data_IF_418665942371
#
_entry.id   IF_418665942371
#
_cell.length_a   1.000
_cell.length_b   1.000
_cell.length_c   1.000
_cell.angle_alpha   90.00
_cell.angle_beta   90.00
_cell.angle_gamma   90.00
#
_symmetry.space_group_name_H-M   'P 1'
#
loop_
_entity.id
_entity.type
_entity.pdbx_description
1 polymer ?
#
# COMPACT_ATOMS: atom_id res chain seq x y z
N UNK A 1 -17.84 0.86 -1.97
CA UNK A 1 -17.30 -0.50 -1.82
C UNK A 1 -15.82 -0.02 -1.23
N UNK A 2 -15.48 -0.84 0.12
CA UNK A 2 -14.47 -0.18 1.02
C UNK A 2 -13.72 -1.07 0.30
N UNK A 3 -13.36 -2.06 -0.68
CA UNK A 3 -12.02 -2.54 -1.08
C UNK A 3 -11.87 -2.09 -2.44
N UNK A 4 -12.23 -0.51 -2.28
CA UNK A 4 -11.76 0.00 -4.05
C UNK A 4 -11.66 1.09 -3.22
N UNK A 5 -10.56 1.57 -2.62
CA UNK A 5 -10.26 2.93 -2.05
C UNK A 5 -9.35 3.36 -3.18
N UNK A 6 -9.89 4.81 -3.32
CA UNK A 6 -8.94 5.91 -4.93
C UNK A 6 -8.15 5.88 -4.01
N UNK A 7 -6.77 6.46 -4.74
CA UNK A 7 -5.80 7.16 -4.25
C UNK A 7 -5.94 8.56 -3.78
N UNK A 8 -4.91 8.58 -2.99
CA UNK A 8 -5.12 9.90 -2.30
C UNK A 8 -5.04 11.51 -3.20
N UNK A 9 -4.26 11.05 -4.09
CA UNK A 9 -4.09 12.18 -5.23
C UNK A 9 -4.28 11.96 -6.22
N UNK A 10 -4.58 12.37 -7.66
CA UNK A 10 -4.37 12.32 -8.92
C UNK A 10 -3.26 12.05 -9.01
N UNK A 11 -3.00 11.38 -10.47
CA UNK A 11 -1.63 11.20 -11.13
C UNK A 11 -1.04 12.22 -11.62
N UNK A 12 -1.41 13.54 -11.37
CA UNK A 12 -0.85 14.49 -11.85
C UNK A 12 -0.30 15.05 -10.86
N UNK A 13 -1.21 15.21 -9.86
CA UNK A 13 -0.54 15.70 -8.38
C UNK A 13 0.19 14.48 -7.70
N UNK A 14 0.83 13.28 -8.15
CA UNK A 14 1.29 12.03 -6.78
C UNK A 14 2.44 12.69 -6.65
N UNK A 15 2.88 11.93 -5.36
CA UNK A 15 4.25 12.58 -4.74
C UNK A 15 4.57 11.61 -4.12
N UNK A 16 6.01 11.79 -4.70
CA UNK A 16 6.81 10.61 -4.24
C UNK A 16 6.88 10.60 -2.98
N UNK A 17 6.60 9.48 -1.89
CA UNK A 17 6.98 9.42 -0.67
C UNK A 17 7.99 8.11 0.05
N UNK A 18 8.86 7.67 0.45
CA UNK A 18 9.65 7.04 0.78
C UNK A 18 9.20 6.31 2.54
N UNK A 19 8.87 5.02 2.03
CA UNK A 19 8.40 4.10 3.14
C UNK A 19 9.01 3.11 3.94
N UNK A 20 9.66 3.06 5.19
CA UNK A 20 10.80 1.97 5.69
C UNK A 20 9.56 0.80 6.36
N UNK A 21 9.47 -0.12 6.18
CA UNK A 21 8.73 -1.35 6.44
C UNK A 21 9.69 -2.16 7.44
N UNK A 22 9.76 -2.39 8.52
CA UNK A 22 10.15 -3.52 9.25
C UNK A 22 9.73 -4.82 9.25
N UNK A 23 10.81 -5.90 9.37
CA UNK A 23 10.64 -7.29 9.32
C UNK A 23 9.50 -7.85 10.27
N UNK A 24 8.41 -8.55 9.93
CA UNK A 24 6.92 -8.76 10.78
C UNK A 24 6.22 -7.90 10.86
N UNK A 25 6.32 -6.57 10.19
CA UNK A 25 5.44 -5.44 10.52
C UNK A 25 4.04 -5.89 10.25
N UNK A 26 2.86 -5.56 11.04
CA UNK A 26 1.73 -6.00 11.53
C UNK A 26 1.00 -4.85 10.81
N UNK A 27 -0.33 -5.67 10.29
CA UNK A 27 -1.48 -4.58 9.48
C UNK A 27 -1.66 -3.54 10.20
N UNK A 28 -1.48 -3.65 11.42
CA UNK A 28 -1.97 -2.28 12.00
C UNK A 28 -1.22 -0.97 12.24
N UNK A 29 0.45 -1.94 12.30
CA UNK A 29 1.25 -0.60 12.18
C UNK A 29 1.61 -0.24 10.57
N UNK A 30 1.33 -1.01 9.39
CA UNK A 30 1.67 -1.05 8.75
C UNK A 30 0.76 0.28 8.09
N UNK A 31 -0.60 0.03 8.32
CA UNK A 31 -1.53 0.94 8.19
C UNK A 31 -1.35 2.50 8.74
N UNK A 32 -0.85 2.52 9.96
CA UNK A 32 -0.76 3.38 10.96
C UNK A 32 0.62 4.61 10.17
N UNK A 33 1.53 3.75 9.44
CA UNK A 33 2.78 4.24 9.17
C UNK A 33 2.19 4.58 7.33
N UNK A 34 1.78 4.22 6.57
CA UNK A 34 1.10 5.02 5.59
C UNK A 34 0.02 5.96 5.82
N UNK A 35 -0.67 5.78 6.77
CA UNK A 35 -1.52 6.95 6.79
C UNK A 35 -0.67 8.64 7.70
N UNK A 36 0.25 7.91 8.43
CA UNK A 36 1.12 9.04 8.61
C UNK A 36 1.53 9.65 7.44
N UNK A 37 2.19 9.03 6.65
CA UNK A 37 3.00 9.93 5.72
C UNK A 37 1.86 10.36 4.75
N UNK A 38 0.88 9.99 4.84
CA UNK A 38 -0.67 11.05 3.50
C UNK A 38 -0.75 9.83 2.54
N UNK A 39 -0.15 9.00 2.54
CA UNK A 39 -0.66 7.55 1.26
C UNK A 39 -1.88 7.32 1.24
N UNK A 40 -2.27 6.93 2.32
CA UNK A 40 -3.58 6.57 2.32
C UNK A 40 -4.83 7.81 2.94
N UNK A 41 -5.76 7.71 2.91
CA UNK A 41 -6.86 8.42 3.28
C UNK A 41 -7.66 7.94 4.49
N UNK A 42 -7.58 6.22 4.58
CA UNK A 42 -8.53 5.75 5.53
C UNK A 42 -8.04 4.37 6.57
N UNK A 43 -7.23 5.00 7.54
CA UNK A 43 -6.49 3.74 8.42
C UNK A 43 -6.87 2.55 8.57
N UNK A 44 -8.51 2.53 8.93
CA UNK A 44 -9.24 1.50 9.34
C UNK A 44 -9.61 0.52 7.92
N UNK A 45 -9.90 1.69 7.01
CA UNK A 45 -10.53 0.80 5.53
C UNK A 45 -9.09 -0.28 5.48
N UNK A 46 -7.89 0.34 5.41
CA UNK A 46 -7.06 0.47 4.97
C UNK A 46 -6.00 -1.37 5.78
N UNK A 47 -6.67 -1.09 6.86
CA UNK A 47 -6.21 -1.85 7.87
C UNK A 47 -6.79 -3.52 8.01
N UNK A 48 -8.37 -3.41 7.23
CA UNK A 48 -9.41 -4.48 6.91
C UNK A 48 -8.56 -5.03 5.76
N UNK A 49 -8.72 -4.06 4.37
CA UNK A 49 -8.32 -4.45 3.22
C UNK A 49 -6.82 -5.50 3.88
N UNK A 50 -5.81 -5.31 4.82
CA UNK A 50 -5.15 -5.86 4.41
C UNK A 50 -5.26 -7.18 5.24
N UNK A 51 -5.99 -7.03 6.27
CA UNK A 51 -6.57 -8.29 6.77
C UNK A 51 -7.41 -9.51 6.06
N UNK A 52 -7.83 -8.63 4.76
CA UNK A 52 -8.88 -10.04 4.26
C UNK A 52 -7.94 -10.72 2.80
N UNK A 53 -6.64 -9.27 3.04
CA UNK A 53 -5.95 -9.80 1.44
C UNK A 53 -5.00 -11.58 1.64
N UNK A 54 -4.62 -11.92 0.56
CA UNK A 54 -3.93 -12.67 0.41
C UNK A 54 -2.27 -12.12 0.76
N UNK A 55 -1.86 -11.22 0.93
CA UNK A 55 -0.56 -10.35 1.50
C UNK A 55 -0.65 -10.16 2.67
N UNK A 56 -1.69 -10.53 3.47
CA UNK A 56 -1.32 -10.47 5.38
C UNK A 56 -0.23 -11.26 5.31
N UNK A 57 0.48 -10.48 6.92
CA UNK A 57 1.73 -11.53 7.09
C UNK A 57 2.66 -11.49 5.66
N UNK A 58 2.67 -10.93 4.46
CA UNK A 58 3.96 -11.39 3.83
C UNK A 58 4.58 -9.84 3.06
N UNK A 59 4.33 -8.95 3.99
CA UNK A 59 4.87 -7.35 3.30
C UNK A 59 6.72 -8.01 3.77
N UNK A 60 7.47 -7.30 3.38
CA UNK A 60 8.84 -7.65 3.23
C UNK A 60 9.82 -6.53 3.80
N UNK A 61 10.26 -6.34 4.83
CA UNK A 61 11.36 -5.78 5.04
C UNK A 61 12.17 -4.55 3.92
N UNK A 62 12.09 -4.27 4.40
CA UNK A 62 12.94 -2.57 3.28
C UNK A 62 12.40 -0.95 3.19
N UNK A 63 13.24 -0.36 1.82
CA UNK A 63 12.82 1.04 2.20
C UNK A 63 12.30 0.82 1.09
N UNK A 64 11.10 1.48 0.70
CA UNK A 64 10.07 1.22 -0.23
C UNK A 64 9.85 2.85 -0.85
N UNK A 65 9.61 3.13 -2.30
CA UNK A 65 9.34 4.44 -2.63
C UNK A 65 7.76 4.38 -3.36
N UNK A 66 7.01 4.89 -2.40
CA UNK A 66 5.47 5.04 -3.37
C UNK A 66 5.06 6.48 -3.32
N UNK A 67 4.10 6.19 -3.76
CA UNK A 67 2.99 7.65 -4.30
C UNK A 67 2.12 7.62 -3.96
N UNK A 68 1.32 9.23 -3.82
CA UNK A 68 -0.14 9.49 -3.38
C UNK A 68 -0.92 9.10 -4.63
N UNK A 69 -0.18 9.13 -5.59
CA UNK A 69 -1.12 8.88 -6.82
C UNK A 69 -1.91 7.13 -7.02
N UNK A 70 -1.00 6.28 -6.15
CA UNK A 70 -1.72 4.62 -6.10
C UNK A 70 -2.76 4.63 -5.64
N UNK A 71 -2.97 3.38 -5.61
CA UNK A 71 -4.30 2.81 -4.62
C UNK A 71 -3.83 2.26 -3.72
N UNK A 72 -4.10 2.29 -2.76
CA UNK A 72 -3.89 1.94 -1.48
C UNK A 72 -3.53 -0.08 -1.85
N UNK A 73 -4.51 -0.86 -2.65
CA UNK A 73 -3.92 -1.93 -3.09
C UNK A 73 -2.79 -2.17 -3.74
N UNK A 74 -2.37 -1.17 -4.78
CA UNK A 74 -1.23 -1.51 -5.51
C UNK A 74 -0.20 -1.29 -4.68
N UNK A 75 -0.38 -0.61 -3.19
CA UNK A 75 0.83 -0.31 -2.65
C UNK A 75 1.07 -1.29 -1.93
N UNK A 76 0.25 -2.43 -1.61
CA UNK A 76 -0.12 -3.33 -0.51
C UNK A 76 0.77 -4.65 -1.36
N UNK A 77 0.45 -4.30 -2.71
CA UNK A 77 0.98 -5.77 -3.80
C UNK A 77 2.73 -5.20 -3.93
N UNK A 78 2.90 -3.94 -3.77
CA UNK A 78 4.32 -3.44 -3.63
C UNK A 78 5.40 -4.08 -2.82
N UNK A 79 4.36 -4.09 -1.36
CA UNK A 79 5.30 -4.28 -0.53
C UNK A 79 5.42 -5.11 0.35
N UNK A 80 4.36 -6.44 -0.52
CA UNK A 80 4.39 -7.83 -0.11
C UNK A 80 5.54 -8.31 -1.49
N UNK A 81 6.06 -7.71 -2.37
CA UNK A 81 6.93 -8.11 -2.82
C UNK A 81 6.39 -8.28 -4.75
N UNK A 82 4.66 -8.34 -5.01
CA UNK A 82 4.12 -8.65 -6.05
C UNK A 82 3.78 -7.40 -7.29
N UNK A 83 4.59 -7.63 -8.40
CA UNK A 83 4.73 -6.65 -9.34
C UNK A 83 3.12 -5.93 -9.33
N UNK A 84 3.01 -4.71 -9.30
CA UNK A 84 1.87 -4.26 -9.79
C UNK A 84 1.38 -4.14 -11.24
N UNK A 85 2.50 -4.17 -12.30
CA UNK A 85 3.06 -3.88 -13.33
C UNK A 85 2.74 -4.95 -14.53
N UNK A 86 2.53 -6.25 -13.65
CA UNK A 86 2.75 -7.27 -14.34
C UNK A 86 1.30 -7.48 -15.06
N UNK A 87 0.58 -6.89 -15.18
CA UNK A 87 -0.67 -6.64 -15.64
C UNK A 87 -0.66 -6.50 -16.86
N UNK A 88 0.79 -6.34 -17.20
CA UNK A 88 0.93 -6.13 -18.52
C UNK A 88 1.16 -7.69 -18.82
N UNK A 89 1.52 -8.00 -17.90
CA UNK A 89 2.14 -8.75 -18.52
C UNK A 89 1.64 -10.03 -18.39
N UNK A 90 1.39 -9.69 -18.04
CA UNK A 90 1.01 -10.65 -18.34
C UNK A 90 0.85 -11.68 -19.02
N UNK A 91 0.73 -11.46 -19.42
CA UNK A 91 0.65 -11.87 -19.54
C UNK A 91 0.29 -12.07 -20.25
#
# INVERSE_FOLDING_TARGET
NIFNEKSVDTVDNAKVVEVTIADGVTAKRLASQLYEKGLISDEKIFYFQVKLSDYKDKFKAGTYSLNTGMKPTDMMKILAGVSTTDTADSE
#
